data_IF_434470728532
#
_entry.id   IF_434470728532
#
_cell.length_a   1.000
_cell.length_b   1.000
_cell.length_c   1.000
_cell.angle_alpha   90.00
_cell.angle_beta   90.00
_cell.angle_gamma   90.00
#
_symmetry.space_group_name_H-M   'P 1'
#
loop_
_entity.id
_entity.type
_entity.pdbx_description
1 polymer ?
#
# COMPACT_ATOMS: atom_id res chain seq x y z
N UNK A 1 60.88 -10.31 21.50
CA UNK A 1 59.51 -10.36 20.92
C UNK A 1 59.25 -9.02 21.00
N UNK A 2 59.44 -8.99 19.69
CA UNK A 2 59.18 -7.47 19.23
C UNK A 2 57.18 -7.27 19.17
N UNK A 3 56.78 -6.30 20.47
CA UNK A 3 55.56 -6.15 20.32
C UNK A 3 55.14 -4.96 19.33
N UNK A 4 54.37 -4.87 17.74
CA UNK A 4 54.60 -4.17 17.12
C UNK A 4 52.55 -3.81 17.47
N UNK A 5 52.25 -3.21 18.36
CA UNK A 5 51.06 -2.48 18.34
C UNK A 5 50.78 -1.32 17.92
N UNK A 6 50.97 -1.43 16.11
CA UNK A 6 50.18 -0.47 15.75
C UNK A 6 48.94 -0.25 14.82
N UNK A 7 48.12 -0.34 15.72
CA UNK A 7 46.77 -0.73 15.37
C UNK A 7 46.84 0.59 13.85
N UNK A 8 46.63 0.02 12.85
CA UNK A 8 46.68 1.40 11.73
C UNK A 8 45.43 1.90 12.26
N UNK A 9 45.31 3.42 11.58
CA UNK A 9 44.57 4.04 11.75
C UNK A 9 43.27 3.77 10.54
N UNK A 10 41.70 3.72 10.98
CA UNK A 10 40.99 2.66 9.92
C UNK A 10 40.68 1.89 10.91
N UNK A 11 41.55 0.92 10.56
CA UNK A 11 40.91 -1.18 11.80
C UNK A 11 39.98 -0.87 12.21
N UNK A 12 39.34 -1.82 12.99
CA UNK A 12 38.17 -1.61 13.34
C UNK A 12 38.55 -3.09 14.10
N UNK A 13 38.22 -3.48 15.19
CA UNK A 13 37.89 -4.09 16.07
C UNK A 13 37.02 -4.50 17.05
N UNK A 14 36.11 -5.46 16.85
CA UNK A 14 34.81 -6.26 17.26
C UNK A 14 35.67 -6.60 19.28
N UNK A 15 35.09 -6.29 20.31
CA UNK A 15 35.07 -6.56 21.38
C UNK A 15 34.29 -7.62 21.84
N UNK A 16 34.95 -8.59 22.81
CA UNK A 16 34.01 -9.81 23.46
C UNK A 16 32.84 -9.80 23.57
N UNK A 17 32.07 -8.50 24.04
CA UNK A 17 31.19 -8.23 24.30
C UNK A 17 30.20 -7.33 23.03
N UNK A 18 30.63 -7.56 21.77
CA UNK A 18 30.35 -7.27 20.73
C UNK A 18 30.35 -6.16 19.89
N UNK A 19 30.30 -5.37 20.95
CA UNK A 19 30.96 -3.80 20.43
C UNK A 19 31.94 -3.41 18.98
N UNK A 20 32.22 -2.68 18.48
CA UNK A 20 33.15 -1.91 17.73
C UNK A 20 33.38 -1.26 17.85
N UNK A 21 35.00 -1.39 17.95
CA UNK A 21 36.16 0.15 18.28
C UNK A 21 36.98 -0.02 17.13
N UNK A 22 37.03 1.44 16.54
CA UNK A 22 37.80 1.87 15.98
C UNK A 22 38.81 3.22 16.25
N UNK A 23 39.91 3.22 15.81
CA UNK A 23 40.56 4.45 15.39
C UNK A 23 40.54 5.56 14.33
N UNK A 24 39.91 6.28 14.54
CA UNK A 24 39.31 7.27 13.01
C UNK A 24 39.59 8.51 13.00
N UNK A 25 39.53 9.33 11.99
CA UNK A 25 39.39 10.94 11.57
C UNK A 25 38.10 11.00 11.06
N UNK A 26 37.77 12.36 11.98
CA UNK A 26 36.67 12.48 11.98
C UNK A 26 36.49 14.01 11.89
N UNK A 27 37.81 14.68 11.72
CA UNK A 27 37.49 16.56 11.32
C UNK A 27 38.89 16.77 10.53
N UNK A 28 39.01 17.43 9.76
CA UNK A 28 39.80 18.30 8.80
C UNK A 28 40.33 19.46 9.11
N UNK A 29 41.29 20.68 8.29
CA UNK A 29 41.49 21.48 8.22
C UNK A 29 41.01 21.76 6.75
N UNK A 30 41.51 23.17 6.04
CA UNK A 30 40.60 23.91 4.85
C UNK A 30 39.72 23.92 4.51
N UNK A 31 38.82 23.52 3.37
CA UNK A 31 38.02 24.37 2.85
C UNK A 31 36.60 22.95 2.71
N UNK A 32 35.72 23.50 3.72
CA UNK A 32 33.97 22.52 3.73
C UNK A 32 32.87 23.64 2.72
N UNK A 33 32.22 22.95 2.94
CA UNK A 33 31.19 23.31 1.35
C UNK A 33 29.50 22.71 2.10
N UNK A 34 28.87 24.13 2.67
CA UNK A 34 27.34 24.45 3.20
C UNK A 34 26.65 24.76 2.42
N UNK A 35 25.23 24.04 2.66
CA UNK A 35 24.09 24.83 1.79
C UNK A 35 24.21 26.21 2.92
N UNK A 36 23.64 27.29 1.93
CA UNK A 36 23.57 28.91 2.76
C UNK A 36 22.93 28.91 3.15
N UNK A 37 21.00 28.22 3.45
CA UNK A 37 20.93 27.95 4.82
C UNK A 37 20.80 27.26 5.99
N UNK A 38 22.18 26.40 5.61
CA UNK A 38 22.89 25.29 6.90
C UNK A 38 23.32 26.68 8.13
N UNK A 39 23.89 27.74 7.14
CA UNK A 39 24.93 28.83 7.63
C UNK A 39 24.12 30.04 8.04
N UNK A 40 23.13 30.13 7.40
CA UNK A 40 22.16 31.32 7.65
C UNK A 40 22.26 32.50 7.02
N UNK A 41 22.72 31.94 5.32
CA UNK A 41 22.95 32.73 4.51
C UNK A 41 21.87 32.12 3.16
N UNK A 42 20.53 31.96 3.49
CA UNK A 42 19.93 31.94 2.33
C UNK A 42 19.98 32.66 1.11
N UNK A 43 20.43 33.84 1.20
CA UNK A 43 20.99 33.92 -0.17
C UNK A 43 22.13 33.73 -1.09
N UNK A 44 22.81 32.91 -0.33
CA UNK A 44 23.96 31.24 -1.19
C UNK A 44 23.14 30.51 -1.63
N UNK A 45 23.85 29.81 -2.63
CA UNK A 45 23.38 28.34 -2.85
C UNK A 45 24.12 27.30 -2.50
N UNK A 46 25.61 28.17 -2.30
CA UNK A 46 26.46 27.05 -1.63
C UNK A 46 27.43 28.36 -0.66
N UNK A 47 28.00 28.21 0.32
CA UNK A 47 28.70 28.73 1.27
C UNK A 47 29.80 28.15 1.25
N UNK A 48 31.11 28.63 0.73
CA UNK A 48 32.52 27.99 1.11
C UNK A 48 33.06 28.04 2.41
N UNK A 49 33.55 27.48 3.41
CA UNK A 49 33.68 27.94 4.76
C UNK A 49 35.10 27.27 4.94
N UNK A 50 36.25 28.00 5.17
CA UNK A 50 37.90 27.97 5.48
C UNK A 50 37.37 27.23 6.65
N UNK A 51 38.08 26.42 7.64
CA UNK A 51 39.16 25.61 8.51
C UNK A 51 40.08 25.85 9.25
N UNK A 52 40.08 26.98 8.99
CA UNK A 52 41.88 27.45 9.56
C UNK A 52 42.53 26.23 10.59
N UNK A 53 44.08 26.12 10.35
CA UNK A 53 44.39 25.14 11.06
C UNK A 53 44.35 25.13 13.18
N UNK A 54 44.87 26.48 12.93
CA UNK A 54 44.57 27.23 14.38
C UNK A 54 43.09 26.88 14.73
N UNK A 55 42.16 27.10 14.37
CA UNK A 55 40.69 26.90 15.03
C UNK A 55 40.13 25.30 15.04
N UNK A 56 40.76 24.76 14.03
CA UNK A 56 40.77 22.74 14.40
C UNK A 56 41.28 22.24 15.32
N UNK A 57 42.68 23.02 15.60
CA UNK A 57 43.77 22.04 16.41
C UNK A 57 43.70 23.11 17.46
N UNK A 58 42.31 24.05 17.70
CA UNK A 58 42.93 24.91 19.22
C UNK A 58 42.28 23.89 20.38
N UNK A 59 42.65 24.24 21.63
CA UNK A 59 43.14 23.69 22.44
C UNK A 59 41.49 23.36 23.20
N UNK A 60 40.38 24.22 22.97
CA UNK A 60 38.85 24.11 23.42
C UNK A 60 38.53 23.13 21.99
N UNK A 61 38.67 23.16 20.68
CA UNK A 61 38.23 22.36 19.71
C UNK A 61 38.54 20.89 19.88
N UNK A 62 39.98 20.41 20.40
CA UNK A 62 40.49 19.22 20.46
C UNK A 62 39.73 18.79 21.72
N UNK A 63 39.87 19.24 23.01
CA UNK A 63 39.70 18.66 24.09
C UNK A 63 37.55 18.56 24.07
N UNK A 64 36.89 19.29 23.00
CA UNK A 64 35.39 18.52 23.14
C UNK A 64 35.09 17.62 22.29
N UNK A 65 36.19 16.91 21.54
CA UNK A 65 35.46 15.27 21.08
C UNK A 65 35.45 14.14 21.96
N UNK A 66 36.26 14.58 23.45
CA UNK A 66 36.50 13.49 23.91
C UNK A 66 35.13 13.45 25.30
N UNK A 67 34.90 11.71 24.99
CA UNK A 67 33.56 11.19 25.36
C UNK A 67 32.40 11.61 25.03
N UNK A 68 32.32 12.39 23.71
CA UNK A 68 31.18 12.79 22.88
C UNK A 68 30.80 11.82 22.41
N UNK A 69 28.91 11.94 22.22
CA UNK A 69 28.36 10.55 21.69
C UNK A 69 28.39 10.73 20.34
N UNK A 70 27.96 9.48 19.77
CA UNK A 70 28.45 8.90 18.50
C UNK A 70 26.59 8.48 18.15
N UNK A 71 26.36 9.33 16.82
CA UNK A 71 24.98 8.98 16.65
C UNK A 71 24.63 8.27 15.52
N UNK A 72 23.87 7.82 14.90
CA UNK A 72 23.65 6.95 13.76
C UNK A 72 23.17 8.22 12.93
N UNK A 73 23.55 8.44 11.51
CA UNK A 73 22.94 9.80 11.13
C UNK A 73 23.46 11.39 11.76
N UNK A 74 23.07 12.48 11.39
CA UNK A 74 22.68 13.45 11.94
C UNK A 74 20.99 13.14 12.77
N UNK A 75 21.79 14.15 14.23
CA UNK A 75 20.18 13.98 15.08
C UNK A 75 19.36 15.64 14.49
N UNK A 76 18.49 15.58 13.94
CA UNK A 76 17.73 17.21 13.70
C UNK A 76 17.94 17.91 15.18
N UNK A 77 18.47 17.63 15.89
CA UNK A 77 18.33 18.68 17.35
C UNK A 77 20.04 18.02 18.33
N UNK A 78 21.05 19.06 18.69
CA UNK A 78 21.52 18.78 19.33
C UNK A 78 21.74 17.66 20.29
N UNK A 79 22.79 16.91 20.39
CA UNK A 79 22.68 15.62 21.96
C UNK A 79 22.76 16.15 23.32
N UNK A 80 22.05 16.06 23.91
CA UNK A 80 22.04 16.95 25.15
C UNK A 80 21.13 15.90 26.39
N UNK A 81 21.79 15.79 27.55
CA UNK A 81 21.38 14.75 29.23
C UNK A 81 19.76 14.00 28.80
N UNK A 82 18.69 15.23 27.74
CA UNK A 82 17.30 14.81 27.68
C UNK A 82 16.89 13.84 26.92
N UNK A 83 18.08 13.77 25.28
CA UNK A 83 17.87 13.24 24.58
C UNK A 83 18.93 11.63 24.05
N UNK A 84 20.25 12.51 24.87
CA UNK A 84 21.43 11.37 25.00
C UNK A 84 21.14 10.01 25.03
N UNK A 85 20.32 9.45 25.63
CA UNK A 85 19.46 7.72 25.55
C UNK A 85 19.24 7.53 24.51
N UNK A 86 18.62 8.17 23.71
CA UNK A 86 17.81 7.65 22.25
C UNK A 86 18.70 7.89 21.41
N UNK A 87 19.19 9.12 20.96
CA UNK A 87 20.80 9.73 20.24
C UNK A 87 21.58 9.06 19.89
N UNK A 88 22.54 8.54 21.40
CA UNK A 88 23.64 7.79 21.08
C UNK A 88 23.48 6.33 21.00
N UNK A 89 24.40 6.00 20.03
CA UNK A 89 24.96 4.74 19.53
C UNK A 89 26.20 3.97 19.83
N UNK A 90 27.00 4.62 20.56
CA UNK A 90 28.11 4.90 20.95
C UNK A 90 28.87 5.84 21.82
N UNK A 91 30.18 5.97 21.51
CA UNK A 91 31.18 7.19 22.16
C UNK A 91 32.54 7.25 21.67
N UNK A 92 32.84 8.41 21.73
CA UNK A 92 34.67 9.20 21.77
C UNK A 92 35.19 8.50 22.92
N UNK A 93 36.22 7.92 22.39
CA UNK A 93 37.33 8.43 23.51
C UNK A 93 38.04 9.29 24.12
N UNK A 94 38.99 9.16 24.87
CA UNK A 94 39.82 10.52 25.54
C UNK A 94 40.85 10.85 24.40
N UNK A 95 41.58 9.87 23.71
CA UNK A 95 42.58 10.16 23.49
C UNK A 95 42.80 11.19 21.55
N UNK A 96 42.13 11.95 21.83
CA UNK A 96 42.26 12.81 20.91
C UNK A 96 43.07 13.92 20.68
N UNK A 97 43.70 13.76 19.09
CA UNK A 97 45.54 13.50 18.76
C UNK A 97 44.84 14.53 17.65
N UNK A 98 46.06 14.78 16.75
CA UNK A 98 46.43 15.28 15.85
C UNK A 98 47.06 14.09 15.06
N UNK A 99 46.41 13.98 13.36
CA UNK A 99 46.84 13.23 12.41
C UNK A 99 47.05 13.70 10.92
N UNK A 100 48.11 14.69 10.67
CA UNK A 100 48.25 15.07 9.32
C UNK A 100 46.92 16.57 10.13
N UNK A 101 46.62 16.93 8.92
CA UNK A 101 45.59 17.92 8.10
C UNK A 101 43.86 17.65 9.39
N UNK A 102 44.39 15.88 9.76
CA UNK A 102 42.71 15.39 10.66
C UNK A 102 43.08 15.42 12.20
N UNK A 103 41.69 15.17 12.53
CA UNK A 103 41.53 14.77 13.96
C UNK A 103 41.30 13.48 13.82
N UNK A 104 42.27 12.73 14.68
CA UNK A 104 41.78 11.46 15.12
C UNK A 104 41.36 11.27 16.57
N UNK A 105 40.01 10.38 16.92
CA UNK A 105 39.88 10.00 17.78
C UNK A 105 39.34 8.57 17.74
N UNK A 106 39.81 7.80 19.19
CA UNK A 106 39.41 6.56 19.34
C UNK A 106 37.66 6.74 19.46
N UNK A 107 36.77 5.61 18.77
CA UNK A 107 35.30 5.76 18.51
C UNK A 107 35.38 4.19 19.23
N UNK A 108 33.86 4.51 19.78
CA UNK A 108 33.38 2.79 20.31
C UNK A 108 32.04 2.67 19.75
N UNK A 109 31.27 1.67 19.06
CA UNK A 109 29.62 2.00 18.42
C UNK A 109 29.50 0.38 19.37
N UNK A 110 28.27 0.96 20.58
CA UNK A 110 28.15 -0.31 21.25
C UNK A 110 26.30 -0.50 20.67
N UNK A 111 25.89 0.10 19.92
CA UNK A 111 24.26 0.13 19.09
C UNK A 111 24.46 -1.34 18.06
N UNK A 112 24.22 -2.98 17.79
CA UNK A 112 23.94 -3.69 17.42
C UNK A 112 24.03 -3.42 16.16
N UNK A 113 22.73 -2.93 15.98
CA UNK A 113 21.82 -2.54 14.68
C UNK A 113 23.01 -1.14 13.66
N UNK A 114 23.58 -0.16 14.70
CA UNK A 114 24.56 0.52 14.07
C UNK A 114 25.46 -0.11 13.58
N UNK A 115 26.15 -1.40 13.97
CA UNK A 115 27.13 -1.79 13.56
C UNK A 115 27.11 -2.68 12.38
N UNK A 116 25.54 -3.11 12.57
CA UNK A 116 25.63 -4.10 10.90
C UNK A 116 25.51 -3.26 9.74
N UNK A 117 25.23 -1.49 10.29
CA UNK A 117 25.08 -0.87 8.93
C UNK A 117 26.43 -0.86 8.59
N UNK A 118 27.37 -0.29 9.88
CA UNK A 118 28.76 0.34 9.22
C UNK A 118 29.47 -0.93 8.37
N UNK A 119 29.11 -2.41 8.57
CA UNK A 119 29.52 -3.40 8.29
C UNK A 119 29.05 -3.81 7.00
N UNK A 120 27.94 -3.15 6.45
CA UNK A 120 27.59 -3.06 5.32
C UNK A 120 27.95 -2.44 4.18
N UNK A 121 28.43 -1.19 5.04
CA UNK A 121 29.45 -0.14 4.13
C UNK A 121 29.19 1.37 4.86
N UNK A 122 28.24 1.44 5.79
CA UNK A 122 27.48 3.09 5.76
C UNK A 122 28.98 2.81 7.41
N UNK A 123 30.08 4.00 6.61
CA UNK A 123 31.69 4.33 6.84
C UNK A 123 31.94 5.64 7.39
N UNK A 124 30.94 6.48 6.70
CA UNK A 124 31.26 7.89 7.06
C UNK A 124 31.44 8.30 8.22
N UNK A 125 32.13 9.36 8.80
CA UNK A 125 32.18 10.23 9.98
C UNK A 125 32.05 11.29 9.86
N UNK A 126 31.00 12.48 10.37
CA UNK A 126 30.48 13.91 10.59
C UNK A 126 30.76 14.31 11.37
N UNK A 127 31.25 15.42 11.62
CA UNK A 127 31.40 15.78 13.21
C UNK A 127 30.27 16.75 13.46
N UNK A 128 29.57 16.82 14.18
CA UNK A 128 28.06 18.32 14.45
C UNK A 128 28.59 18.84 15.80
N UNK A 129 28.80 20.26 15.70
CA UNK A 129 29.19 20.84 16.63
C UNK A 129 28.57 22.46 16.88
N UNK A 130 28.69 23.14 17.53
CA UNK A 130 28.59 24.80 17.33
C UNK A 130 29.81 25.41 16.98
N UNK A 131 29.76 26.53 16.23
CA UNK A 131 31.07 27.26 15.77
C UNK A 131 30.43 28.63 16.22
N UNK A 132 31.55 30.00 15.27
CA UNK A 132 31.25 30.53 15.35
C UNK A 132 32.23 30.82 13.74
N UNK A 133 30.81 31.80 13.13
CA UNK A 133 31.08 31.77 11.29
C UNK A 133 31.58 33.39 11.19
N UNK A 134 32.93 33.69 10.86
CA UNK A 134 33.70 34.97 10.57
C UNK A 134 33.27 35.49 8.93
N UNK A 135 32.53 36.19 8.42
CA UNK A 135 32.08 37.17 6.92
C UNK A 135 33.02 37.23 6.35
N UNK A 136 34.53 36.92 6.80
CA UNK A 136 35.49 37.72 5.95
C UNK A 136 35.65 36.45 4.51
N UNK A 137 35.71 37.12 3.58
CA UNK A 137 35.86 36.62 2.49
C UNK A 137 37.14 36.78 1.88
N UNK A 138 37.95 35.21 1.44
CA UNK A 138 39.84 35.44 1.22
C UNK A 138 40.22 34.12 0.34
N UNK A 139 41.08 34.51 0.49
CA UNK A 139 41.83 33.16 -0.54
C UNK A 139 42.47 32.00 0.17
N UNK A 140 42.77 30.84 0.25
CA UNK A 140 43.69 30.10 0.78
C UNK A 140 44.37 29.24 -0.64
N UNK A 141 45.85 28.79 -0.38
CA UNK A 141 46.36 27.83 -1.50
C UNK A 141 46.11 26.22 -0.66
N UNK A 142 45.88 25.28 -1.68
CA UNK A 142 45.79 24.38 -1.23
C UNK A 142 46.18 22.94 -2.70
N UNK A 143 47.62 23.09 -2.34
CA UNK A 143 48.75 22.49 -3.05
C UNK A 143 48.50 23.42 -4.34
N UNK A 144 48.53 23.09 -5.77
CA UNK A 144 48.72 24.47 -6.94
C UNK A 144 47.70 25.09 -6.93
N UNK A 145 46.64 25.18 -6.17
CA UNK A 145 45.05 25.98 -6.42
C UNK A 145 45.09 26.79 -5.44
N UNK A 146 44.79 28.06 -5.89
CA UNK A 146 44.06 29.48 -4.76
C UNK A 146 42.51 28.94 -4.79
N UNK A 147 42.01 28.83 -3.80
CA UNK A 147 40.92 28.41 -3.33
C UNK A 147 40.36 29.86 -2.48
N UNK A 148 39.30 30.41 -3.15
CA UNK A 148 38.19 31.21 -2.57
C UNK A 148 37.56 30.90 -1.47
N UNK A 149 37.44 31.46 -0.13
CA UNK A 149 35.96 31.24 0.68
C UNK A 149 35.40 32.35 1.17
N UNK A 150 34.50 32.03 1.83
CA UNK A 150 33.31 33.08 2.22
C UNK A 150 33.32 33.52 3.59
N UNK A 151 33.54 32.62 4.47
CA UNK A 151 34.20 33.02 5.87
C UNK A 151 34.94 31.89 6.49
N UNK A 152 35.16 32.21 7.48
CA UNK A 152 35.89 31.68 8.27
C UNK A 152 35.40 30.71 9.40
N UNK A 153 35.58 29.87 9.67
CA UNK A 153 35.05 29.00 10.95
C UNK A 153 36.03 29.41 11.92
N UNK A 154 35.38 29.53 13.02
CA UNK A 154 36.16 29.44 14.54
C UNK A 154 35.55 29.24 15.55
N UNK A 155 35.86 29.05 16.87
CA UNK A 155 35.51 28.51 18.17
C UNK A 155 34.70 27.56 18.36
N UNK A 156 35.10 26.37 17.27
CA UNK A 156 34.60 24.96 17.30
C UNK A 156 34.25 24.23 18.23
N UNK A 157 33.44 23.72 18.68
CA UNK A 157 33.06 23.00 19.69
C UNK A 157 32.13 21.61 19.50
N UNK A 158 32.53 20.48 19.33
CA UNK A 158 32.10 18.91 19.11
C UNK A 158 31.00 19.39 20.30
N UNK A 159 29.82 18.44 19.59
CA UNK A 159 29.13 18.12 20.11
C UNK A 159 28.43 16.37 20.03
N UNK A 160 28.46 15.97 18.84
CA UNK A 160 28.82 14.31 18.80
C UNK A 160 29.27 14.20 17.29
N UNK A 161 29.62 13.02 17.50
CA UNK A 161 30.31 12.34 15.93
C UNK A 161 29.06 11.76 15.05
N UNK A 162 28.56 11.84 13.72
CA UNK A 162 27.62 11.49 13.37
C UNK A 162 27.90 10.12 12.55
N UNK A 163 27.79 8.88 12.39
CA UNK A 163 28.30 7.89 11.10
C UNK A 163 26.80 8.02 10.26
N UNK A 164 27.37 8.21 9.00
CA UNK A 164 26.88 8.42 7.54
C UNK A 164 27.72 7.93 6.49
N UNK A 165 26.41 8.14 5.56
CA UNK A 165 27.24 7.40 3.92
C UNK A 165 28.43 7.92 3.94
N UNK A 166 28.22 9.33 4.01
CA UNK A 166 29.42 10.30 3.56
C UNK A 166 29.61 11.18 4.38
N UNK A 167 30.81 11.07 4.96
CA UNK A 167 31.20 12.51 5.80
C UNK A 167 31.61 13.85 4.96
N UNK A 168 31.20 14.86 5.52
CA UNK A 168 31.54 16.17 5.02
C UNK A 168 32.63 16.52 5.00
N UNK A 169 33.94 15.87 6.34
CA UNK A 169 35.70 15.76 6.16
C UNK A 169 35.83 15.27 5.03
N UNK A 170 35.31 14.28 4.16
CA UNK A 170 35.77 13.57 2.64
C UNK A 170 35.77 12.17 3.40
N UNK A 171 36.65 11.56 2.34
CA UNK A 171 36.55 10.21 2.27
C UNK A 171 37.24 9.43 2.93
N UNK A 172 38.50 10.00 3.87
CA UNK A 172 39.45 9.56 4.89
C UNK A 172 38.59 9.62 6.48
N UNK A 173 37.72 10.97 6.25
CA UNK A 173 36.98 10.39 7.46
C UNK A 173 36.07 9.31 7.75
N UNK A 174 36.51 8.10 8.18
CA UNK A 174 35.41 6.74 8.15
C UNK A 174 35.83 6.14 9.44
N UNK A 175 34.84 4.86 9.44
CA UNK A 175 35.54 3.15 9.63
C UNK A 175 35.95 2.81 8.78
N UNK A 176 36.86 2.02 9.49
CA UNK A 176 37.92 1.10 8.55
C UNK A 176 38.57 1.40 7.52
N UNK A 177 39.55 0.87 7.11
CA UNK A 177 40.63 0.69 5.78
C UNK A 177 39.74 1.56 4.69
N UNK A 178 41.07 1.70 3.94
CA UNK A 178 40.52 2.41 3.12
C UNK A 178 39.75 1.86 1.50
N UNK A 179 38.66 2.26 1.16
CA UNK A 179 38.11 1.87 -0.47
C UNK A 179 39.10 1.19 -1.12
N UNK A 180 38.69 -0.05 -1.71
CA UNK A 180 40.04 -0.86 -2.26
C UNK A 180 39.12 -0.21 -3.96
N UNK A 181 39.69 0.68 -4.72
CA UNK A 181 39.24 1.69 -5.57
C UNK A 181 38.40 0.83 -6.80
N UNK A 182 36.90 0.70 -6.01
CA UNK A 182 36.28 0.37 -7.37
C UNK A 182 35.13 0.30 -6.71
N UNK A 183 34.29 1.62 -7.48
CA UNK A 183 32.74 2.61 -7.37
C UNK A 183 32.65 3.41 -7.82
N UNK A 184 31.95 3.35 -8.63
CA UNK A 184 31.49 5.24 -9.59
C UNK A 184 30.84 6.18 -8.23
N UNK A 185 31.79 6.83 -8.00
CA UNK A 185 31.17 8.26 -7.04
C UNK A 185 29.87 8.55 -7.29
N UNK A 186 28.89 8.72 -6.65
CA UNK A 186 27.85 9.25 -6.93
C UNK A 186 28.29 10.77 -5.89
N UNK A 187 28.12 12.19 -7.13
CA UNK A 187 28.28 13.65 -7.27
C UNK A 187 27.75 13.75 -5.76
N UNK A 188 28.91 14.40 -4.86
CA UNK A 188 29.05 15.37 -4.19
C UNK A 188 29.43 16.34 -5.16
N UNK A 189 29.15 17.71 -5.47
CA UNK A 189 29.25 18.42 -6.10
C UNK A 189 31.25 19.09 -5.62
N UNK A 190 31.97 18.26 -6.52
CA UNK A 190 33.32 19.01 -6.54
C UNK A 190 33.95 20.04 -6.18
N UNK A 191 34.60 20.92 -5.45
CA UNK A 191 34.40 22.23 -5.04
C UNK A 191 35.25 22.76 -6.18
N UNK A 192 36.12 22.44 -7.09
CA UNK A 192 36.04 22.54 -8.26
C UNK A 192 34.46 23.24 -9.40
N UNK A 193 33.95 22.61 -9.42
CA UNK A 193 32.24 22.53 -9.84
C UNK A 193 31.89 24.18 -9.52
N UNK A 194 32.26 23.98 -8.54
CA UNK A 194 31.10 24.84 -7.49
C UNK A 194 31.95 26.13 -7.93
N UNK A 195 33.10 26.61 -7.83
CA UNK A 195 33.67 27.36 -7.85
C UNK A 195 33.67 27.42 -9.29
N UNK A 196 33.87 26.85 -10.21
CA UNK A 196 33.50 27.09 -11.98
C UNK A 196 31.75 27.63 -12.42
N UNK A 197 30.97 27.45 -11.51
CA UNK A 197 29.85 28.09 -11.35
C UNK A 197 29.56 29.84 -11.15
N UNK A 198 30.83 29.88 -9.82
CA UNK A 198 31.09 30.82 -9.55
C UNK A 198 31.84 32.20 -10.44
N UNK A 199 33.00 31.40 -11.34
CA UNK A 199 33.55 32.20 -12.17
C UNK A 199 33.10 32.22 -13.49
N UNK A 200 32.30 31.27 -13.88
CA UNK A 200 31.41 31.29 -15.16
C UNK A 200 29.89 31.64 -15.03
N UNK A 201 29.16 32.64 -14.41
CA UNK A 201 28.01 32.95 -14.42
C UNK A 201 27.52 33.29 -15.58
N UNK A 202 27.17 32.06 -16.31
CA UNK A 202 26.41 32.44 -17.70
C UNK A 202 25.48 33.41 -17.22
N UNK A 203 25.50 34.53 -18.75
CA UNK A 203 24.00 35.74 -18.06
C UNK A 203 22.85 34.68 -18.31
N UNK A 204 22.11 34.68 -17.03
CA UNK A 204 21.15 33.98 -16.56
C UNK A 204 19.93 34.72 -17.15
N UNK A 205 19.47 34.22 -18.61
CA UNK A 205 18.18 34.77 -18.89
C UNK A 205 17.21 34.41 -18.05
N UNK A 206 16.75 35.46 -17.26
CA UNK A 206 15.30 35.06 -16.33
C UNK A 206 14.24 35.59 -17.26
N UNK A 207 13.12 34.69 -16.87
CA UNK A 207 11.67 35.13 -17.60
C UNK A 207 10.39 35.33 -16.11
N UNK A 208 10.02 36.23 -16.75
CA UNK A 208 8.63 35.99 -15.56
C UNK A 208 7.76 35.01 -15.91
N UNK A 209 6.94 34.74 -14.91
CA UNK A 209 6.31 33.33 -14.95
C UNK A 209 4.92 33.75 -14.18
N UNK A 210 3.78 34.20 -14.31
CA UNK A 210 2.54 34.06 -13.44
C UNK A 210 2.04 32.72 -12.69
N UNK A 211 1.92 32.67 -11.74
CA UNK A 211 1.92 31.08 -10.87
C UNK A 211 0.55 31.62 -9.83
N UNK A 212 -0.75 31.61 -9.95
CA UNK A 212 -1.49 31.80 -9.19
C UNK A 212 -1.70 33.15 -8.60
N UNK A 213 -1.63 33.99 -9.74
CA UNK A 213 -1.19 35.46 -9.79
C UNK A 213 -0.33 36.19 -9.43
N UNK A 214 0.78 35.40 -9.10
CA UNK A 214 1.71 35.78 -8.24
C UNK A 214 2.98 35.61 -9.50
N UNK A 215 3.42 36.92 -9.59
CA UNK A 215 4.56 36.89 -10.54
C UNK A 215 6.06 36.79 -9.80
N UNK A 216 6.69 35.88 -10.59
CA UNK A 216 7.74 34.97 -10.24
C UNK A 216 8.65 34.93 -11.07
N UNK A 217 10.27 35.82 -10.78
CA UNK A 217 11.22 35.96 -11.98
C UNK A 217 12.00 33.99 -11.88
N UNK A 218 12.21 33.86 -13.00
CA UNK A 218 12.66 32.41 -12.55
C UNK A 218 13.82 32.52 -13.95
N UNK A 219 14.61 31.50 -14.20
CA UNK A 219 15.18 30.85 -15.06
C UNK A 219 14.65 30.35 -16.34
N UNK A 220 15.12 30.81 -18.09
CA UNK A 220 14.27 30.76 -18.70
C UNK A 220 14.05 28.50 -18.92
N UNK A 221 14.94 28.29 -18.36
CA UNK A 221 14.15 26.82 -18.15
C UNK A 221 13.22 26.57 -17.10
N UNK A 222 13.17 27.29 -16.17
CA UNK A 222 12.33 26.91 -14.86
C UNK A 222 11.15 27.99 -15.37
N UNK A 223 10.79 28.82 -16.24
CA UNK A 223 9.87 28.98 -16.66
C UNK A 223 8.94 27.96 -17.83
N UNK A 224 9.58 27.22 -18.86
CA UNK A 224 9.24 26.23 -19.28
C UNK A 224 8.50 24.80 -18.41
N UNK A 225 9.82 24.37 -17.30
CA UNK A 225 8.70 23.60 -16.48
C UNK A 225 7.75 24.09 -15.52
N UNK A 226 7.50 25.06 -15.10
CA UNK A 226 6.45 26.03 -14.39
C UNK A 226 4.93 25.99 -15.43
N UNK A 227 5.40 26.43 -16.75
CA UNK A 227 4.13 26.23 -17.94
C UNK A 227 3.89 24.82 -18.44
N UNK A 228 4.61 23.66 -18.15
CA UNK A 228 4.31 22.41 -18.75
C UNK A 228 3.53 21.85 -17.47
N UNK A 229 3.97 22.26 -16.00
CA UNK A 229 3.43 21.60 -14.36
C UNK A 229 1.98 22.16 -14.71
N UNK A 230 1.49 23.87 -15.05
CA UNK A 230 0.17 24.45 -15.07
C UNK A 230 -0.68 23.97 -16.01
N UNK A 231 0.00 23.47 -17.35
CA UNK A 231 -0.82 22.51 -18.51
C UNK A 231 -1.21 21.51 -17.72
N UNK A 232 0.03 20.29 -17.27
CA UNK A 232 -1.13 19.54 -16.67
C UNK A 232 -1.81 19.50 -15.82
N UNK A 233 -1.58 20.47 -15.11
CA UNK A 233 -3.00 20.95 -13.74
C UNK A 233 -3.97 20.95 -14.62
N UNK A 234 -4.48 21.89 -15.86
CA UNK A 234 -5.45 21.87 -16.44
C UNK A 234 -5.88 21.25 -16.98
N UNK A 235 -4.74 20.16 -17.90
CA UNK A 235 -5.74 19.03 -18.67
C UNK A 235 -6.13 17.98 -17.13
N UNK A 236 -5.33 17.87 -16.16
CA UNK A 236 -5.80 17.01 -14.97
C UNK A 236 -7.43 17.02 -14.77
N UNK A 237 -7.17 18.66 -14.41
CA UNK A 237 -9.04 19.41 -14.13
C UNK A 237 -9.86 19.29 -15.02
N UNK A 238 -9.53 18.87 -16.26
CA UNK A 238 -10.25 18.61 -17.20
C UNK A 238 -10.79 16.98 -17.57
N UNK A 239 -9.70 16.29 -17.53
CA UNK A 239 -10.21 14.74 -17.59
C UNK A 239 -10.61 14.40 -16.08
N UNK A 240 -11.00 15.15 -14.74
CA UNK A 240 -11.65 15.14 -13.38
C UNK A 240 -12.96 15.27 -14.29
N UNK A 241 -13.00 16.16 -14.64
CA UNK A 241 -14.91 16.09 -15.27
C UNK A 241 -14.82 15.53 -16.32
N UNK A 242 -14.58 15.23 -17.17
CA UNK A 242 -14.74 14.43 -18.20
C UNK A 242 -14.90 12.56 -17.36
N UNK A 243 -14.30 12.89 -16.38
CA UNK A 243 -14.75 11.46 -15.48
C UNK A 243 -15.77 11.22 -14.68
N UNK A 244 -15.54 12.24 -14.50
CA UNK A 244 -17.72 12.84 -13.18
C UNK A 244 -18.09 12.19 -14.59
N UNK A 245 -18.51 13.52 -16.08
CA UNK A 245 -19.51 12.60 -16.53
C UNK A 245 -19.71 11.78 -17.04
N UNK A 246 -18.53 10.89 -17.49
CA UNK A 246 -18.61 9.11 -17.89
C UNK A 246 -19.29 8.40 -17.05
N UNK A 247 -19.08 8.88 -15.78
CA UNK A 247 -19.23 8.46 -14.24
C UNK A 247 -20.99 8.63 -14.02
N UNK A 248 -21.36 9.48 -14.05
CA UNK A 248 -22.85 10.01 -14.22
C UNK A 248 -23.59 9.26 -15.06
N UNK A 249 -23.31 9.53 -16.35
CA UNK A 249 -23.86 8.11 -17.61
C UNK A 249 -24.24 6.80 -17.53
N UNK A 250 -22.69 6.27 -17.04
CA UNK A 250 -22.75 4.99 -16.40
C UNK A 250 -23.96 4.71 -15.42
N UNK A 251 -24.15 5.25 -14.31
CA UNK A 251 -24.96 5.37 -12.99
C UNK A 251 -26.43 5.63 -13.44
N UNK A 252 -26.74 6.39 -14.68
CA UNK A 252 -28.34 6.42 -15.27
C UNK A 252 -28.67 4.96 -16.11
N UNK A 253 -27.52 4.81 -16.67
CA UNK A 253 -27.94 3.55 -17.13
C UNK A 253 -27.69 2.29 -16.40
N UNK A 254 -27.28 1.78 -15.40
CA UNK A 254 -27.45 0.93 -14.31
C UNK A 254 -29.03 0.91 -13.80
N UNK A 255 -29.15 2.38 -13.31
CA UNK A 255 -30.70 2.32 -12.90
C UNK A 255 -31.67 2.39 -14.05
N UNK A 256 -31.43 2.25 -15.32
CA UNK A 256 -32.30 1.82 -16.09
C UNK A 256 -32.82 0.18 -16.10
N UNK A 257 -31.51 -0.40 -16.33
CA UNK A 257 -31.05 -1.95 -16.45
C UNK A 257 -31.90 -2.26 -14.79
N UNK A 258 -31.68 -1.87 -13.76
CA UNK A 258 -32.18 -2.14 -12.58
C UNK A 258 -33.86 -2.20 -12.57
N UNK A 259 -34.48 -0.94 -13.30
CA UNK A 259 -35.61 -0.74 -13.27
C UNK A 259 -36.21 -2.01 -13.93
N UNK A 260 -35.92 -2.30 -15.37
CA UNK A 260 -36.36 -3.46 -16.32
C UNK A 260 -36.16 -4.39 -15.56
N UNK A 261 -35.17 -4.86 -14.85
CA UNK A 261 -35.02 -6.07 -13.91
C UNK A 261 -36.37 -6.04 -12.72
N UNK A 262 -36.79 -4.94 -12.11
CA UNK A 262 -37.54 -5.05 -10.85
C UNK A 262 -38.99 -5.38 -11.61
N UNK A 263 -39.12 -4.51 -12.83
CA UNK A 263 -40.25 -4.86 -13.10
C UNK A 263 -40.81 -6.16 -13.65
N UNK A 264 -39.52 -7.04 -14.14
CA UNK A 264 -39.66 -8.18 -14.92
C UNK A 264 -40.38 -9.45 -13.72
N UNK A 265 -39.09 -8.96 -12.36
CA UNK A 265 -39.52 -9.77 -10.86
C UNK A 265 -40.95 -9.42 -10.58
N UNK A 266 -41.66 -8.62 -11.07
CA UNK A 266 -43.34 -8.36 -10.43
C UNK A 266 -44.02 -9.33 -11.50
N UNK A 267 -43.85 -9.01 -12.58
CA UNK A 267 -44.66 -9.71 -13.79
C UNK A 267 -44.41 -11.19 -13.22
N UNK A 268 -42.99 -12.18 -12.95
CA UNK A 268 -42.83 -13.33 -12.37
C UNK A 268 -43.54 -13.76 -11.27
N UNK A 269 -43.58 -12.81 -10.60
CA UNK A 269 -44.13 -12.79 -9.05
C UNK A 269 -45.67 -13.14 -9.14
N UNK A 270 -46.24 -12.06 -9.97
CA UNK A 270 -47.63 -12.24 -10.28
C UNK A 270 -48.31 -13.62 -10.94
N UNK A 271 -47.20 -14.34 -11.87
CA UNK A 271 -47.40 -15.41 -12.55
C UNK A 271 -46.87 -16.83 -11.25
N UNK A 272 -46.80 -17.05 -10.04
CA UNK A 272 -46.80 -17.63 -9.13
C UNK A 272 -48.00 -18.35 -9.04
N UNK A 273 -48.01 -19.58 -9.55
CA UNK A 273 -49.79 -20.26 -9.04
C UNK A 273 -49.11 -20.61 -7.31
N UNK A 274 -50.17 -20.00 -6.11
CA UNK A 274 -49.74 -20.09 -4.62
C UNK A 274 -49.89 -21.67 -4.65
N UNK A 275 -48.88 -21.84 -3.44
CA UNK A 275 -48.87 -23.19 -3.05
C UNK A 275 -50.69 -24.29 -2.56
N UNK A 276 -51.40 -22.82 -2.19
CA UNK A 276 -52.48 -23.33 -1.88
C UNK A 276 -53.34 -23.56 -3.28
N UNK A 277 -53.00 -22.56 -4.44
CA UNK A 277 -53.84 -23.09 -5.70
C UNK A 277 -53.32 -24.62 -6.55
N UNK A 278 -51.84 -25.02 -6.16
CA UNK A 278 -51.35 -26.08 -6.55
C UNK A 278 -51.99 -27.39 -5.89
N UNK A 279 -51.48 -27.60 -4.52
CA UNK A 279 -52.67 -27.95 -3.82
C UNK A 279 -54.12 -28.48 -4.33
N UNK A 280 -55.05 -27.37 -4.46
CA UNK A 280 -56.10 -27.64 -5.03
C UNK A 280 -56.21 -28.34 -6.64
N UNK A 281 -55.34 -27.50 -7.20
CA UNK A 281 -55.39 -28.18 -8.65
C UNK A 281 -55.02 -29.94 -8.80
N UNK A 282 -54.04 -30.15 -7.41
CA UNK A 282 -53.75 -31.54 -7.26
C UNK A 282 -54.76 -32.19 -6.86
N UNK A 283 -55.79 -32.04 -5.76
CA UNK A 283 -56.78 -32.73 -5.14
C UNK A 283 -57.88 -32.96 -5.98
N UNK A 284 -58.33 -31.59 -7.05
CA UNK A 284 -59.03 -32.10 -8.30
C UNK A 284 -58.95 -33.02 -9.58
N UNK A 285 -57.55 -32.63 -9.72
CA UNK A 285 -57.11 -33.54 -10.33
C UNK A 285 -57.18 -35.28 -9.95
N UNK A 286 -56.97 -35.30 -8.56
CA UNK A 286 -56.43 -37.18 -8.21
C UNK A 286 -58.14 -37.19 -8.76
N UNK A 287 -59.17 -36.40 -7.86
CA UNK A 287 -60.53 -37.01 -7.87
C UNK A 287 -60.89 -37.41 -9.63
N UNK A 288 -60.76 -36.34 -10.39
CA UNK A 288 -61.03 -36.67 -11.69
C UNK A 288 -60.61 -38.36 -12.12
N UNK A 289 -59.32 -38.19 -11.99
CA UNK A 289 -58.41 -39.44 -12.26
C UNK A 289 -58.83 -40.83 -12.07
N UNK A 290 -59.07 -40.78 -10.95
CA UNK A 290 -60.13 -41.69 -9.99
C UNK A 290 -61.10 -42.61 -9.93
N UNK A 291 -62.02 -41.53 -10.86
CA UNK A 291 -62.97 -41.64 -11.02
C UNK A 291 -63.07 -41.96 -12.59
N UNK A 292 -62.18 -41.63 -13.01
CA UNK A 292 -61.83 -42.05 -14.68
C UNK A 292 -61.38 -43.77 -14.64
N UNK A 293 -60.38 -43.97 -13.51
CA UNK A 293 -60.11 -45.30 -13.88
C UNK A 293 -61.43 -46.23 -13.42
N UNK A 294 -62.45 -45.87 -12.48
CA UNK A 294 -63.29 -46.84 -11.84
C UNK A 294 -64.60 -47.03 -13.29
N UNK A 295 -64.71 -45.83 -13.95
CA UNK A 295 -65.79 -45.72 -15.07
C UNK A 295 -65.30 -46.25 -16.35
N UNK A 296 -63.73 -46.02 -16.50
CA UNK A 296 -63.14 -46.67 -17.97
C UNK A 296 -61.66 -47.66 -17.76
N UNK A 297 -62.02 -48.79 -17.85
CA UNK A 297 -60.79 -49.72 -17.64
C UNK A 297 -59.76 -49.54 -18.47
N UNK A 298 -58.71 -49.60 -17.90
CA UNK A 298 -57.40 -48.77 -17.85
C UNK A 298 -57.43 -47.41 -18.94
N UNK A 299 -58.02 -46.47 -18.47
CA UNK A 299 -58.09 -45.31 -18.37
C UNK A 299 -56.61 -44.86 -18.21
N UNK A 300 -56.14 -44.04 -19.07
CA UNK A 300 -54.55 -43.20 -19.42
C UNK A 300 -54.95 -42.00 -19.08
N UNK A 301 -54.92 -41.37 -18.30
CA UNK A 301 -54.72 -40.22 -18.33
C UNK A 301 -53.39 -39.07 -18.34
N UNK A 302 -52.53 -39.77 -18.77
CA UNK A 302 -51.35 -38.81 -18.98
C UNK A 302 -51.00 -37.99 -20.41
N UNK A 303 -50.61 -37.01 -19.54
CA UNK A 303 -50.65 -35.73 -20.25
C UNK A 303 -52.23 -35.16 -20.94
N UNK A 304 -53.31 -35.01 -20.15
CA UNK A 304 -54.56 -35.12 -20.57
C UNK A 304 -55.31 -33.64 -19.52
N UNK A 305 -55.96 -32.53 -19.92
CA UNK A 305 -56.18 -32.17 -19.19
C UNK A 305 -57.49 -32.57 -18.36
N UNK A 306 -57.75 -31.67 -17.14
CA UNK A 306 -59.11 -32.36 -16.67
C UNK A 306 -60.38 -32.20 -17.49
N UNK A 307 -60.43 -30.96 -18.39
CA UNK A 307 -61.49 -31.42 -19.12
C UNK A 307 -61.55 -32.34 -20.12
N UNK A 308 -60.61 -33.02 -20.62
CA UNK A 308 -60.21 -33.94 -21.68
C UNK A 308 -60.46 -35.07 -21.03
N UNK A 309 -60.29 -35.29 -19.76
CA UNK A 309 -60.61 -36.68 -19.42
C UNK A 309 -61.67 -36.38 -19.00
N UNK A 310 -62.55 -35.72 -18.42
CA UNK A 310 -63.82 -35.58 -18.06
C UNK A 310 -64.96 -36.41 -19.53
N UNK A 311 -64.31 -35.44 -20.91
CA UNK A 311 -64.89 -35.36 -21.97
C UNK A 311 -64.46 -36.87 -21.73
N UNK A 312 -63.94 -37.40 -22.53
CA UNK A 312 -63.11 -39.07 -22.49
C UNK A 312 -64.38 -39.78 -22.21
N UNK A 313 -64.38 -39.71 -21.52
CA UNK A 313 -64.76 -40.49 -19.75
C UNK A 313 -66.58 -40.50 -20.16
N UNK A 314 -67.58 -39.34 -20.31
CA UNK A 314 -68.26 -39.33 -20.59
C UNK A 314 -68.90 -39.49 -22.60
N UNK A 315 -68.08 -39.37 -22.89
CA UNK A 315 -67.73 -40.30 -24.49
C UNK A 315 -67.83 -41.50 -24.71
N UNK A 316 -67.45 -42.47 -23.57
CA UNK A 316 -66.96 -43.86 -23.13
C UNK A 316 -67.73 -44.58 -23.03
N UNK A 317 -68.99 -43.61 -22.16
CA UNK A 317 -69.68 -44.60 -21.37
C UNK A 317 -71.22 -44.14 -21.59
N UNK A 318 -71.26 -42.77 -21.99
CA UNK A 318 -72.44 -42.43 -23.15
C UNK A 318 -72.34 -42.28 -24.42
N UNK A 319 -71.68 -42.64 -25.14
CA UNK A 319 -71.44 -42.53 -26.44
C UNK A 319 -71.28 -41.02 -27.16
N UNK A 320 -70.30 -40.93 -28.44
CA UNK A 320 -69.39 -39.93 -28.71
C UNK A 320 -70.44 -38.95 -29.32
N UNK A 321 -71.60 -38.94 -29.31
CA UNK A 321 -72.65 -38.04 -29.62
C UNK A 321 -72.88 -36.71 -28.59
N UNK A 322 -72.97 -37.52 -27.87
CA UNK A 322 -73.03 -36.81 -26.11
C UNK A 322 -72.10 -35.69 -25.67
N UNK A 323 -71.10 -35.78 -26.51
CA UNK A 323 -69.80 -35.28 -26.23
C UNK A 323 -69.79 -34.09 -27.45
N UNK A 324 -70.69 -34.14 -28.30
CA UNK A 324 -70.40 -33.19 -29.68
C UNK A 324 -71.05 -31.71 -29.40
N UNK A 325 -70.13 -30.89 -29.71
CA UNK A 325 -70.44 -29.37 -29.70
C UNK A 325 -71.29 -29.13 -28.31
N UNK A 326 -70.59 -29.44 -27.08
CA UNK A 326 -71.12 -29.38 -25.43
C UNK A 326 -69.99 -28.43 -25.47
N UNK A 327 -70.41 -27.95 -24.39
CA UNK A 327 -69.73 -26.82 -23.33
C UNK A 327 -69.04 -27.83 -22.45
N UNK A 328 -67.84 -27.24 -21.91
CA UNK A 328 -67.15 -28.65 -20.77
C UNK A 328 -68.22 -28.26 -19.37
N UNK A 329 -68.70 -27.62 -19.21
CA UNK A 329 -69.76 -27.32 -17.37
C UNK A 329 -70.75 -28.24 -17.92
N UNK A 330 -71.39 -29.11 -19.38
CA UNK A 330 -72.35 -29.60 -19.82
C UNK A 330 -71.78 -31.22 -19.61
N UNK A 331 -70.51 -31.27 -20.08
CA UNK A 331 -69.88 -32.48 -19.74
C UNK A 331 -69.13 -32.85 -18.15
N UNK A 332 -68.56 -31.60 -17.90
CA UNK A 332 -68.56 -31.71 -16.00
C UNK A 332 -70.08 -32.36 -15.21
N UNK A 333 -71.12 -31.94 -15.96
CA UNK A 333 -72.29 -32.47 -15.22
C UNK A 333 -72.78 -33.70 -15.21
N UNK A 334 -72.43 -33.94 -16.53
CA UNK A 334 -72.65 -35.39 -16.98
C UNK A 334 -71.70 -36.36 -16.54
N UNK A 335 -70.43 -36.35 -16.07
CA UNK A 335 -69.21 -36.76 -15.71
C UNK A 335 -69.63 -36.77 -13.41
N UNK A 336 -69.77 -35.79 -13.53
CA UNK A 336 -70.31 -35.88 -11.94
C UNK A 336 -71.50 -36.79 -11.94
N UNK A 337 -72.87 -37.22 -12.62
CA UNK A 337 -73.89 -37.55 -12.71
C UNK A 337 -73.15 -39.14 -12.92
N UNK A 338 -72.33 -39.44 -13.44
CA UNK A 338 -71.61 -40.85 -13.57
C UNK A 338 -71.12 -40.95 -12.60
N UNK A 339 -70.61 -40.44 -11.71
CA UNK A 339 -69.68 -40.49 -10.43
C UNK A 339 -70.80 -41.16 -9.47
N UNK A 340 -71.93 -40.19 -9.56
CA UNK A 340 -72.84 -40.72 -8.37
C UNK A 340 -72.82 -41.74 -8.39
N UNK A 341 -72.94 -42.74 -9.72
CA UNK A 341 -73.60 -43.77 -10.07
C UNK A 341 -72.39 -44.84 -9.20
N UNK A 342 -70.74 -44.72 -9.36
CA UNK A 342 -70.01 -45.49 -8.79
C UNK A 342 -70.67 -46.13 -6.64
N UNK A 343 -70.78 -46.92 -6.62
CA UNK A 343 -70.97 -47.42 -5.44
C UNK A 343 -69.64 -46.85 -4.01
N UNK A 344 -70.72 -45.95 -3.33
CA UNK A 344 -70.00 -44.99 -2.31
C UNK A 344 -68.92 -45.73 -1.18
N UNK A 345 -69.26 -47.19 -1.65
CA UNK A 345 -67.59 -47.72 -0.49
C UNK A 345 -66.43 -47.90 -1.39
N UNK A 346 -66.36 -47.99 -2.40
CA UNK A 346 -65.18 -47.68 -3.40
C UNK A 346 -64.70 -46.46 -3.23
N UNK A 347 -65.47 -45.22 -3.70
CA UNK A 347 -64.63 -43.75 -3.61
C UNK A 347 -64.13 -43.61 -2.39
N UNK A 348 -64.61 -43.65 -1.33
CA UNK A 348 -64.32 -43.85 0.03
C UNK A 348 -62.49 -44.53 -0.11
N UNK A 349 -62.75 -45.54 -0.48
CA UNK A 349 -61.05 -46.38 -0.56
C UNK A 349 -60.47 -45.75 -1.34
N UNK A 350 -60.47 -45.19 -2.15
CA UNK A 350 -59.50 -44.70 -3.03
C UNK A 350 -58.96 -43.27 -2.65
N UNK A 351 -59.55 -42.55 -2.31
CA UNK A 351 -59.55 -41.45 -1.26
C UNK A 351 -58.54 -41.78 -0.42
N UNK A 352 -58.75 -42.80 0.32
CA UNK A 352 -58.23 -43.39 1.34
C UNK A 352 -56.81 -44.38 1.44
N UNK A 353 -56.51 -44.66 0.07
CA UNK A 353 -55.77 -45.04 -1.03
C UNK A 353 -54.53 -44.06 -1.46
N UNK A 354 -55.31 -43.08 -1.75
CA UNK A 354 -53.98 -41.84 -2.39
C UNK A 354 -53.75 -41.52 -0.80
N UNK A 355 -54.45 -41.04 0.26
CA UNK A 355 -53.49 -39.92 1.45
C UNK A 355 -52.27 -40.29 1.68
N UNK A 356 -51.76 -41.77 1.46
CA UNK A 356 -50.80 -42.28 1.84
C UNK A 356 -49.67 -42.35 1.83
N UNK A 357 -49.15 -41.76 0.50
CA UNK A 357 -47.54 -41.75 -0.33
C UNK A 357 -47.00 -40.20 -0.22
N UNK A 358 -46.59 -39.85 1.03
CA UNK A 358 -46.07 -38.60 0.84
C UNK A 358 -44.98 -38.38 -0.12
N UNK A 359 -44.89 -37.41 -0.94
CA UNK A 359 -43.76 -37.20 -1.89
C UNK A 359 -42.56 -37.38 -0.65
N UNK A 360 -40.89 -38.21 -0.69
CA UNK A 360 -40.26 -37.68 0.15
C UNK A 360 -39.79 -36.52 0.83
N UNK A 361 -40.19 -36.20 1.78
CA UNK A 361 -40.12 -34.81 2.44
C UNK A 361 -38.51 -34.78 2.68
N UNK A 362 -38.00 -34.00 1.63
CA UNK A 362 -36.57 -33.37 2.47
C UNK A 362 -36.90 -32.74 3.48
N UNK A 363 -36.24 -33.17 4.46
CA UNK A 363 -36.51 -32.30 5.66
C UNK A 363 -35.86 -31.00 5.95
N UNK A 364 -37.19 -30.54 6.75
CA UNK A 364 -35.64 -29.17 7.35
C UNK A 364 -34.44 -29.24 7.70
N UNK A 365 -34.50 -30.52 8.23
CA UNK A 365 -33.37 -30.98 8.96
C UNK A 365 -32.53 -30.91 7.71
N UNK A 366 -31.85 -31.31 6.45
CA UNK A 366 -31.37 -31.18 5.69
C UNK A 366 -31.19 -29.81 4.79
N UNK A 367 -31.83 -28.78 5.17
CA UNK A 367 -31.74 -27.21 4.93
C UNK A 367 -30.89 -27.07 5.94
N UNK A 368 -31.45 -27.25 7.15
CA UNK A 368 -30.27 -27.08 8.13
C UNK A 368 -28.47 -27.85 7.96
N UNK A 369 -28.94 -28.70 7.80
CA UNK A 369 -27.00 -29.27 7.40
C UNK A 369 -26.69 -28.21 6.48
N UNK A 370 -27.57 -27.97 5.52
CA UNK A 370 -26.34 -27.14 4.14
C UNK A 370 -26.17 -25.54 4.64
N UNK A 371 -26.72 -25.60 5.59
CA UNK A 371 -26.61 -24.17 5.83
C UNK A 371 -25.28 -24.20 7.21
N UNK A 372 -25.80 -25.29 7.80
CA UNK A 372 -24.33 -25.20 8.81
C UNK A 372 -23.15 -25.58 8.10
N UNK A 373 -23.28 -26.32 7.18
CA UNK A 373 -21.97 -26.44 6.04
C UNK A 373 -21.58 -25.44 5.38
N UNK A 374 -22.53 -24.44 5.29
CA UNK A 374 -21.75 -23.41 4.43
C UNK A 374 -21.70 -22.32 5.84
N UNK A 375 -21.94 -22.54 6.88
CA UNK A 375 -20.97 -21.63 7.83
C UNK A 375 -20.11 -22.40 8.19
N UNK A 376 -19.54 -23.65 8.52
CA UNK A 376 -18.46 -24.14 8.58
C UNK A 376 -17.59 -24.07 7.70
N UNK A 377 -17.18 -24.06 6.42
CA UNK A 377 -16.90 -23.73 5.04
C UNK A 377 -16.34 -22.57 5.22
N UNK A 378 -17.34 -21.56 5.43
CA UNK A 378 -16.40 -19.83 6.02
C UNK A 378 -16.12 -19.94 6.91
N UNK A 379 -16.28 -20.54 8.10
CA UNK A 379 -15.15 -20.35 9.27
C UNK A 379 -13.56 -21.20 9.08
N UNK A 380 -13.69 -22.02 7.86
CA UNK A 380 -12.50 -22.99 8.08
C UNK A 380 -11.30 -22.42 6.78
N UNK A 381 -12.22 -20.96 6.09
CA UNK A 381 -11.95 -20.82 4.53
C UNK A 381 -10.34 -20.16 4.93
N UNK A 382 -9.76 -20.02 6.03
CA UNK A 382 -8.65 -19.02 6.24
C UNK A 382 -7.51 -20.22 7.09
N UNK A 383 -7.94 -21.06 6.77
CA UNK A 383 -7.67 -22.54 7.25
C UNK A 383 -6.77 -23.34 6.27
N UNK A 384 -7.09 -23.35 4.58
CA UNK A 384 -6.77 -24.10 3.42
C UNK A 384 -5.52 -23.45 3.29
N UNK A 385 -4.88 -22.38 3.20
CA UNK A 385 -3.16 -21.93 2.77
C UNK A 385 -2.46 -22.27 3.51
N UNK A 386 -2.45 -23.40 4.87
CA UNK A 386 -1.50 -24.46 5.22
C UNK A 386 -1.62 -25.20 4.98
N UNK A 387 -1.66 -26.19 3.75
CA UNK A 387 -1.18 -27.79 3.19
C UNK A 387 -0.81 -27.74 1.70
N UNK A 388 -0.13 -26.76 1.52
CA UNK A 388 1.26 -26.72 0.25
C UNK A 388 2.60 -25.79 1.12
N UNK A 389 2.93 -27.04 1.88
CA UNK A 389 4.36 -27.16 1.59
C UNK A 389 4.78 -28.60 1.58
#
# INVERSE_FOLDING_TARGET
>A
MQFIDAVAVGATRRTADGYLAADVRTARTGVQIYKGDEVGRPDLEWAIIYRPEEQVFDRGSMASFANKPVTNDHPSEMVTADNHRDLSVGHVGEEVARDGEYVRVPLMVTDAKTIDLIEKGKKGLSAGYVCDLLWTPGTIKEGEHTITYDAIQTNIRINHIAIVDHGRAGAECRIGDAPSTWGAFPVNQPLSSIMDRRENVPDIKTRTVVVDGISIETTDQGAQVIERLQKQLSDSAANVENLKATHKDAIAAKDKELGEKDAKIEELEKAKVSDTDLDQMVADRSVIVDAAKHLVEKFDATGKSNADIRREVVSDQCGADTVKDKSDEYIEARFDALVATIDTDTIAKGMKDGAGKPAPKQSIADEDKAHQAMLDSQSKAWREDEEQE
#
